data_IF_806179894509
#
_entry.id   IF_806179894509
#
_cell.length_a   1.000
_cell.length_b   1.000
_cell.length_c   1.000
_cell.angle_alpha   90.00
_cell.angle_beta   90.00
_cell.angle_gamma   90.00
#
_symmetry.space_group_name_H-M   'P 1'
#
loop_
_entity.id
_entity.type
_entity.pdbx_description
1 polymer ?
#
# COMPACT_ATOMS: atom_id res chain seq x y z
N UNK A 1 4.97 -37.48 -18.08
CA UNK A 1 5.42 -36.24 -17.64
C UNK A 1 5.19 -35.08 -18.02
N UNK A 2 4.35 -34.24 -17.52
CA UNK A 2 4.23 -32.88 -18.60
C UNK A 2 5.28 -32.34 -17.60
N UNK A 3 6.33 -31.36 -18.52
CA UNK A 3 7.68 -30.43 -18.01
C UNK A 3 6.31 -29.24 -18.09
N UNK A 4 5.53 -28.78 -17.04
CA UNK A 4 4.78 -27.55 -17.55
C UNK A 4 6.09 -26.26 -17.34
N UNK A 5 6.37 -25.59 -18.40
CA UNK A 5 7.95 -24.69 -18.42
C UNK A 5 7.11 -23.34 -18.15
N UNK A 6 7.41 -22.99 -16.92
CA UNK A 6 7.13 -22.20 -16.15
C UNK A 6 7.83 -20.80 -17.23
N UNK A 7 7.49 -19.42 -18.08
CA UNK A 7 7.57 -18.49 -18.57
C UNK A 7 7.96 -17.69 -17.45
N UNK A 8 9.52 -17.40 -17.22
CA UNK A 8 9.69 -16.41 -16.68
C UNK A 8 9.67 -15.24 -17.47
N UNK A 9 8.52 -14.18 -17.33
CA UNK A 9 7.93 -13.08 -18.08
C UNK A 9 9.70 -12.31 -17.03
N UNK A 10 10.70 -11.78 -17.80
CA UNK A 10 11.57 -10.70 -17.42
C UNK A 10 10.64 -9.62 -17.79
N UNK A 11 10.13 -8.76 -16.21
CA UNK A 11 9.85 -7.70 -16.41
C UNK A 11 11.05 -6.81 -16.26
N UNK A 12 10.77 -6.22 -17.87
CA UNK A 12 11.37 -5.31 -18.40
C UNK A 12 11.72 -4.28 -16.85
N UNK A 13 13.06 -4.02 -16.62
CA UNK A 13 12.83 -2.58 -15.96
C UNK A 13 12.65 -1.30 -16.18
N UNK A 14 11.35 -1.21 -16.90
CA UNK A 14 10.77 -0.14 -16.86
C UNK A 14 10.05 0.33 -15.65
N UNK A 15 11.03 1.98 -14.95
CA UNK A 15 9.85 2.61 -14.13
C UNK A 15 8.44 2.21 -13.86
N UNK A 16 8.48 1.31 -13.05
CA UNK A 16 6.75 1.58 -12.64
C UNK A 16 6.28 2.18 -11.83
N UNK A 17 5.70 3.43 -12.48
CA UNK A 17 4.87 4.46 -11.48
C UNK A 17 3.92 3.97 -10.35
N UNK A 18 3.93 4.52 -9.29
CA UNK A 18 3.08 4.01 -8.24
C UNK A 18 2.20 3.25 -7.73
N UNK A 19 1.04 4.26 -8.74
CA UNK A 19 -0.35 4.16 -9.22
C UNK A 19 -0.70 2.93 -10.08
N UNK A 20 0.67 2.65 -11.17
CA UNK A 20 0.26 1.16 -11.91
C UNK A 20 0.72 0.08 -11.06
N UNK A 21 1.63 0.18 -9.75
CA UNK A 21 1.96 -0.96 -9.11
C UNK A 21 0.97 -1.68 -8.23
N UNK A 22 1.12 -2.95 -8.15
CA UNK A 22 -0.26 -3.64 -7.71
C UNK A 22 0.68 -4.81 -6.64
N UNK A 23 0.58 -4.70 -5.40
CA UNK A 23 1.05 -5.57 -4.80
C UNK A 23 0.69 -6.67 -3.83
N UNK A 24 0.88 -7.67 -3.67
CA UNK A 24 0.41 -8.95 -2.90
C UNK A 24 1.09 -9.37 -1.65
N UNK A 25 0.60 -9.76 -0.05
CA UNK A 25 1.71 -9.97 0.77
C UNK A 25 1.62 -11.31 0.68
N UNK A 26 2.83 -11.32 1.37
CA UNK A 26 3.62 -12.44 0.28
C UNK A 26 3.50 -14.02 0.34
N UNK A 27 2.96 -13.90 1.78
CA UNK A 27 2.20 -15.52 2.16
C UNK A 27 0.79 -15.36 2.29
N UNK A 28 0.14 -14.57 1.64
CA UNK A 28 -1.42 -14.22 1.80
C UNK A 28 -1.47 -13.46 0.53
N UNK A 29 -1.44 -14.16 -0.38
CA UNK A 29 -1.69 -13.15 -1.78
C UNK A 29 -3.30 -12.64 -2.04
N UNK A 30 -4.54 -13.00 -1.35
CA UNK A 30 -5.60 -12.60 -1.25
C UNK A 30 -5.70 -10.93 -0.20
N UNK A 31 -4.60 -10.37 0.00
CA UNK A 31 -4.13 -9.71 0.97
C UNK A 31 -3.62 -8.49 0.04
N UNK A 32 -4.56 -7.83 -0.70
CA UNK A 32 -3.68 -6.88 -2.20
C UNK A 32 -3.69 -5.64 -1.81
N UNK A 33 -2.47 -4.89 -2.31
CA UNK A 33 -2.42 -3.20 -2.12
C UNK A 33 -2.39 -2.60 -3.27
N UNK A 34 -2.70 -1.03 -3.79
CA UNK A 34 -2.37 -0.43 -4.94
C UNK A 34 -2.58 0.57 -4.32
N UNK A 35 -1.78 1.35 -5.05
CA UNK A 35 -1.63 2.96 -4.82
C UNK A 35 -2.93 3.54 -5.69
N UNK A 36 -3.82 4.59 -5.18
CA UNK A 36 -4.52 5.51 -6.62
C UNK A 36 -4.71 6.95 -6.20
N UNK A 37 -4.54 7.34 -7.34
CA UNK A 37 -4.70 8.85 -7.36
C UNK A 37 -5.55 9.55 -6.98
N UNK A 38 -5.39 10.40 -5.55
CA UNK A 38 -6.09 11.52 -5.32
C UNK A 38 -5.62 13.07 -5.48
N UNK A 39 -6.44 13.83 -5.40
CA UNK A 39 -6.35 15.20 -5.67
C UNK A 39 -4.81 15.54 -4.97
N UNK A 40 -3.92 16.39 -5.34
CA UNK A 40 -2.72 17.30 -5.09
C UNK A 40 -3.34 18.28 -4.30
N UNK A 41 -3.66 18.85 -2.80
CA UNK A 41 -3.85 19.88 -2.32
C UNK A 41 -2.44 20.34 -1.84
N UNK A 42 -2.88 21.61 -0.96
CA UNK A 42 -1.40 22.30 -0.21
C UNK A 42 -1.45 21.32 1.17
N UNK A 43 -2.29 20.75 2.16
CA UNK A 43 -2.11 20.20 3.06
C UNK A 43 -1.76 18.68 2.43
N UNK A 44 -2.18 18.16 1.12
CA UNK A 44 -1.75 16.80 0.91
C UNK A 44 -0.70 16.81 -0.79
N UNK A 45 0.63 17.19 -0.29
CA UNK A 45 1.36 17.44 -1.67
C UNK A 45 1.82 15.76 -2.64
N UNK A 46 1.05 14.66 -1.41
CA UNK A 46 1.54 13.43 -2.11
C UNK A 46 0.78 12.89 -3.26
N UNK A 47 -0.44 13.24 -3.32
CA UNK A 47 -1.53 12.99 -4.53
C UNK A 47 -1.40 11.31 -4.34
N UNK A 48 -1.34 10.57 -3.62
CA UNK A 48 -1.77 8.89 -3.25
C UNK A 48 -2.85 8.48 -2.15
N UNK A 49 -3.27 7.93 -2.63
CA UNK A 49 -3.76 7.05 -1.53
C UNK A 49 -3.95 5.57 -1.51
N UNK A 50 -3.15 4.63 -0.46
CA UNK A 50 -3.01 3.56 -0.70
C UNK A 50 -4.39 2.47 -0.53
N UNK A 51 -4.88 1.39 -1.46
CA UNK A 51 -5.99 1.08 -1.05
C UNK A 51 -5.29 -0.54 -0.55
N UNK A 52 -5.98 -0.97 0.26
CA UNK A 52 -5.47 -2.52 0.82
C UNK A 52 -7.13 -3.34 0.39
N UNK A 53 -7.00 -4.35 0.48
CA UNK A 53 -8.09 -5.34 -0.47
C UNK A 53 -8.04 -6.43 0.16
N UNK A 54 -9.19 -7.00 1.03
CA UNK A 54 -8.99 -8.63 1.82
C UNK A 54 -10.09 -9.96 1.23
N UNK A 55 -9.67 -10.74 0.09
CA UNK A 55 -10.17 -11.19 -0.39
C UNK A 55 -11.50 -12.12 0.32
N UNK A 56 -10.80 -12.54 1.64
CA UNK A 56 -11.51 -13.58 1.94
C UNK A 56 -12.51 -12.74 3.25
N UNK A 57 -12.52 -11.74 2.98
CA UNK A 57 -13.86 -10.39 3.98
C UNK A 57 -14.42 -10.10 2.62
N UNK A 58 -14.09 -9.58 1.76
CA UNK A 58 -14.47 -8.51 0.35
C UNK A 58 -14.33 -7.28 0.96
N UNK A 59 -13.54 -7.20 1.92
CA UNK A 59 -13.15 -5.37 2.96
C UNK A 59 -12.15 -4.92 1.88
N UNK A 60 -12.35 -3.44 2.09
CA UNK A 60 -11.05 -2.71 1.27
C UNK A 60 -10.92 -1.63 2.45
N UNK A 61 -9.92 -1.32 3.06
CA UNK A 61 -9.15 -0.23 3.51
C UNK A 61 -8.38 0.62 3.19
N UNK A 62 -8.50 1.84 3.79
CA UNK A 62 -8.22 2.82 2.68
C UNK A 62 -7.08 3.83 3.75
N UNK A 63 -5.97 4.45 3.10
CA UNK A 63 -4.28 5.10 4.22
C UNK A 63 -4.02 5.81 3.24
N UNK A 64 -3.49 6.87 3.57
CA UNK A 64 -2.45 8.31 3.65
C UNK A 64 -1.09 7.71 3.41
N UNK A 65 0.01 7.96 2.64
CA UNK A 65 0.99 7.62 3.19
C UNK A 65 1.74 8.52 3.01
N UNK A 66 2.26 9.39 4.52
CA UNK A 66 2.74 10.55 4.84
C UNK A 66 4.49 10.19 5.47
N UNK A 67 5.25 11.29 5.96
CA UNK A 67 6.67 11.11 6.31
C UNK A 67 6.51 12.15 7.83
N UNK A 68 6.45 11.18 8.76
CA UNK A 68 6.59 11.41 10.35
C UNK A 68 7.56 12.87 10.49
N UNK A 69 7.96 13.95 9.87
CA UNK A 69 8.80 15.00 9.86
C UNK A 69 10.30 14.72 9.80
N UNK A 70 10.84 15.33 10.97
CA UNK A 70 12.29 14.70 10.91
C UNK A 70 13.16 13.62 10.96
N UNK A 71 11.97 12.76 11.52
CA UNK A 71 12.86 11.49 12.31
C UNK A 71 13.37 10.14 11.25
N UNK A 72 12.61 10.62 9.85
CA UNK A 72 12.28 9.94 8.86
C UNK A 72 11.55 8.20 9.03
N UNK A 73 10.48 8.56 9.76
CA UNK A 73 9.77 7.33 9.63
C UNK A 73 8.59 7.79 8.70
N UNK A 74 8.22 6.67 7.84
CA UNK A 74 7.32 6.85 7.08
C UNK A 74 5.79 6.46 7.61
N UNK A 75 4.62 6.88 7.66
CA UNK A 75 3.35 6.61 8.22
C UNK A 75 2.24 6.09 7.01
N UNK A 76 1.46 5.28 7.32
CA UNK A 76 0.34 5.29 6.60
C UNK A 76 -1.27 5.75 7.70
N UNK A 77 -1.87 6.82 7.45
CA UNK A 77 -2.76 7.75 7.58
C UNK A 77 -4.05 6.94 7.58
N UNK A 78 -5.02 6.32 8.23
CA UNK A 78 -6.24 5.91 7.79
C UNK A 78 -6.99 6.40 7.22
N UNK A 79 -8.19 6.62 6.17
CA UNK A 79 -8.54 7.50 5.79
C UNK A 79 -10.29 6.84 5.03
N UNK A 80 -10.98 7.55 5.10
CA UNK A 80 -12.52 6.85 4.58
C UNK A 80 -12.19 6.58 2.86
N UNK A 81 -12.74 6.32 2.15
CA UNK A 81 -12.89 6.14 1.00
C UNK A 81 -12.80 6.87 -0.23
N UNK A 82 -11.61 7.56 -0.89
CA UNK A 82 -11.14 9.09 -1.00
C UNK A 82 -12.53 9.51 -2.09
N UNK A 83 -13.12 8.39 -2.69
CA UNK A 83 -14.12 8.68 -3.81
C UNK A 83 -15.64 8.98 -2.75
N UNK A 84 -15.28 9.02 -1.64
CA UNK A 84 -16.78 9.50 -1.00
C UNK A 84 -16.47 11.11 -1.28
N UNK A 85 -18.27 11.11 -1.48
CA UNK A 85 -18.31 13.21 -1.36
C UNK A 85 -17.86 14.01 -0.56
N UNK A 86 -17.28 14.92 -0.39
CA UNK A 86 -16.38 15.52 0.36
C UNK A 86 -15.64 15.03 1.21
N UNK A 87 -15.07 14.02 0.81
CA UNK A 87 -13.75 13.32 1.29
C UNK A 87 -12.97 14.33 1.39
N UNK A 88 -11.86 14.90 2.39
CA UNK A 88 -10.65 15.81 2.32
C UNK A 88 -9.56 14.66 3.54
N UNK A 89 -7.93 14.97 2.99
CA UNK A 89 -7.18 14.00 3.31
C UNK A 89 -7.21 14.62 4.69
N UNK A 90 -6.69 13.69 5.69
CA UNK A 90 -6.18 13.73 7.13
C UNK A 90 -6.93 14.15 7.79
N UNK A 91 -8.51 14.05 7.30
CA UNK A 91 -9.19 14.94 7.89
C UNK A 91 -10.48 13.77 9.39
N UNK A 92 -9.96 12.36 8.81
CA UNK A 92 -10.53 11.59 9.67
C UNK A 92 -10.05 10.38 9.73
N UNK A 93 -9.31 9.84 10.55
CA UNK A 93 -8.57 8.55 10.88
C UNK A 93 -9.28 7.41 11.30
N UNK A 94 -10.08 6.60 10.69
CA UNK A 94 -10.95 5.62 11.79
C UNK A 94 -10.25 4.30 12.22
N UNK A 95 -8.76 4.11 11.75
CA UNK A 95 -7.83 3.15 12.49
C UNK A 95 -6.64 3.67 12.78
N UNK A 96 -7.02 5.31 12.92
CA UNK A 96 -4.96 6.12 13.29
C UNK A 96 -4.30 5.95 12.18
N UNK A 97 -2.69 6.03 12.59
CA UNK A 97 -1.80 5.95 12.30
C UNK A 97 -1.20 4.66 12.48
N UNK A 98 -0.48 4.02 11.56
CA UNK A 98 0.33 2.68 11.39
C UNK A 98 1.74 3.25 10.78
N UNK A 99 2.84 2.81 11.37
CA UNK A 99 4.66 2.78 10.59
C UNK A 99 3.88 1.90 9.29
N UNK A 100 5.11 2.80 8.64
CA UNK A 100 5.09 2.02 6.98
C UNK A 100 6.70 2.09 6.85
N UNK A 101 7.07 1.02 6.40
CA UNK A 101 8.40 0.97 5.65
C UNK A 101 8.85 0.11 4.77
N UNK A 102 9.04 1.17 3.50
CA UNK A 102 9.51 0.53 1.78
C UNK A 102 11.27 0.52 1.54
N UNK A 103 11.17 -0.68 0.43
CA UNK A 103 12.34 -1.00 0.28
C UNK A 103 12.58 -1.00 -1.14
N UNK A 104 13.23 -0.77 -2.00
CA UNK A 104 13.36 -1.39 -3.31
C UNK A 104 14.01 -2.44 -3.69
N UNK A 105 14.71 -3.03 -4.47
CA UNK A 105 14.28 -4.33 -5.15
C UNK A 105 15.77 -5.21 -3.98
N UNK A 106 16.95 -4.36 -4.28
CA UNK A 106 17.89 -4.81 -3.42
C UNK A 106 17.49 -4.81 -1.53
N UNK A 107 16.41 -4.32 -1.44
CA UNK A 107 16.47 -4.33 0.09
C UNK A 107 16.81 -2.76 0.76
N UNK A 108 16.81 -2.44 0.16
CA UNK A 108 17.70 -0.64 0.94
C UNK A 108 16.28 -0.29 1.33
N UNK A 109 16.46 0.51 2.49
CA UNK A 109 15.24 1.32 2.74
C UNK A 109 15.20 2.49 2.10
N UNK A 110 14.23 3.10 1.65
CA UNK A 110 13.85 4.29 1.53
C UNK A 110 12.99 5.11 2.41
N UNK A 111 13.72 6.13 2.03
CA UNK A 111 13.91 7.69 3.17
C UNK A 111 12.35 8.08 3.25
N UNK A 112 12.18 8.49 1.62
CA UNK A 112 10.92 9.34 1.25
C UNK A 112 9.44 8.25 1.34
N UNK A 113 8.54 8.98 1.52
CA UNK A 113 6.78 8.83 1.17
C UNK A 113 6.85 8.69 -0.81
N UNK A 114 6.73 7.39 -1.49
CA UNK A 114 6.44 7.66 -2.83
C UNK A 114 5.21 8.79 -2.81
N UNK A 115 5.76 9.93 -3.90
CA UNK A 115 4.68 10.24 -4.90
C UNK A 115 4.21 10.45 -6.00
N UNK A 116 3.10 10.55 -6.40
CA UNK A 116 2.40 10.98 -7.51
C UNK A 116 3.25 10.67 -8.89
N UNK A 117 3.28 10.05 -9.60
CA UNK A 117 4.43 9.38 -10.66
C UNK A 117 6.31 8.82 -10.03
N UNK A 118 6.31 9.09 -9.03
CA UNK A 118 7.27 8.18 -8.53
C UNK A 118 7.47 6.49 -8.84
N UNK A 119 8.67 6.28 -8.35
CA UNK A 119 8.85 5.09 -8.92
C UNK A 119 8.53 4.08 -7.24
N UNK A 120 7.16 3.05 -7.84
CA UNK A 120 7.02 2.15 -7.18
C UNK A 120 8.11 1.05 -6.24
N UNK A 121 7.62 1.42 -4.67
CA UNK A 121 8.68 0.50 -3.56
C UNK A 121 8.65 -0.94 -4.51
N UNK A 122 9.60 -1.32 -3.97
CA UNK A 122 9.56 -2.92 -4.77
C UNK A 122 8.79 -4.13 -3.33
N UNK A 123 9.12 -3.55 -2.06
CA UNK A 123 8.76 -4.39 -1.15
C UNK A 123 8.26 -3.22 0.09
N UNK A 124 7.08 -3.61 0.69
CA UNK A 124 7.05 -2.88 2.04
C UNK A 124 5.96 -3.52 3.00
N UNK A 125 6.51 -2.94 4.28
CA UNK A 125 5.81 -4.27 5.50
C UNK A 125 5.07 -2.99 6.22
N UNK A 126 4.05 -3.00 6.85
CA UNK A 126 3.27 -2.32 7.66
C UNK A 126 3.53 -3.29 9.08
N UNK A 127 4.21 -2.95 9.78
CA UNK A 127 4.70 -4.18 11.22
C UNK A 127 3.45 -4.02 12.54
N UNK A 128 2.78 -3.18 11.69
CA UNK A 128 2.18 -3.52 12.99
C UNK A 128 0.27 -3.53 12.74
N UNK A 129 0.49 -4.14 10.94
CA UNK A 129 -1.58 -4.11 10.26
C UNK A 129 -2.10 -4.96 11.03
N UNK A 130 -1.67 -6.51 11.33
CA UNK A 130 -2.76 -7.35 12.39
C UNK A 130 -2.83 -6.44 13.45
N UNK A 131 -2.17 -5.61 14.14
CA UNK A 131 -2.75 -5.11 15.86
C UNK A 131 -3.68 -4.39 15.08
N UNK A 132 -2.96 -3.11 14.18
CA UNK A 132 -4.34 -2.10 14.00
C UNK A 132 -6.00 -3.00 13.32
N UNK A 133 -5.83 -3.38 12.57
CA UNK A 133 -6.84 -4.47 11.91
C UNK A 133 -7.90 -5.49 12.88
N UNK A 134 -6.81 -5.55 14.20
CA UNK A 134 -7.70 -6.50 14.95
C UNK A 134 -8.00 -5.66 15.76
N UNK A 135 -7.70 -4.63 16.58
CA UNK A 135 -7.67 -3.79 17.91
C UNK A 135 -8.82 -3.04 17.61
N UNK A 136 -8.91 -2.28 16.28
CA UNK A 136 -9.03 -0.62 15.87
C UNK A 136 -10.14 -1.03 15.11
N UNK A 137 -10.69 -1.78 14.29
CA UNK A 137 -11.72 -2.46 13.91
C UNK A 137 -12.86 -3.23 14.87
N UNK A 138 -14.39 -2.57 14.50
CA UNK A 138 -15.06 -3.15 15.11
C UNK A 138 -14.70 -4.87 15.36
N UNK A 139 -15.28 -5.98 16.05
CA UNK A 139 -15.35 -7.05 16.38
C UNK A 139 -15.84 -7.54 14.77
N UNK A 140 -16.87 -7.43 14.55
CA UNK A 140 -17.19 -7.83 13.09
C UNK A 140 -16.45 -7.61 11.67
N UNK A 141 -15.65 -6.59 11.97
CA UNK A 141 -14.78 -6.49 10.95
C UNK A 141 -13.14 -6.66 11.42
N UNK A 142 -12.80 -7.36 11.88
CA UNK A 142 -11.47 -7.62 12.44
C UNK A 142 -11.03 -8.36 11.25
N UNK A 143 -9.94 -8.23 10.77
CA UNK A 143 -8.84 -8.85 10.02
C UNK A 143 -7.71 -8.98 10.45
N UNK A 144 -7.36 -10.74 10.02
CA UNK A 144 -6.23 -11.20 10.48
C UNK A 144 -4.80 -11.37 9.62
N UNK A 145 -3.92 -10.71 9.34
CA UNK A 145 -2.52 -10.95 8.75
C UNK A 145 -1.57 -11.67 9.76
N UNK A 146 -0.66 -12.33 8.36
CA UNK A 146 0.85 -11.99 9.12
C UNK A 146 1.74 -10.96 9.53
N UNK A 147 2.34 -10.67 9.60
CA UNK A 147 3.65 -9.88 9.90
C UNK A 147 4.54 -10.33 8.48
N UNK A 148 4.60 -9.42 7.49
CA UNK A 148 5.30 -9.72 6.52
C UNK A 148 5.41 -9.14 4.99
N UNK A 149 6.12 -9.24 4.49
CA UNK A 149 6.26 -8.11 3.15
C UNK A 149 5.09 -8.10 2.09
N UNK A 150 4.34 -7.09 2.24
CA UNK A 150 3.49 -6.98 0.42
C UNK A 150 4.92 -6.40 -0.43
N UNK A 151 4.69 -7.63 -1.84
CA UNK A 151 6.10 -7.80 -2.76
C UNK A 151 5.20 -6.98 -4.26
N UNK A 152 5.93 -6.69 -4.63
CA UNK A 152 5.57 -5.78 -5.79
C UNK A 152 4.83 -6.94 -7.15
N UNK A 153 4.27 -7.67 -6.95
CA UNK A 153 3.47 -8.65 -7.87
C UNK A 153 3.50 -8.19 -9.84
N UNK A 154 2.78 -6.92 -9.99
CA UNK A 154 2.90 -7.02 -11.46
C UNK A 154 2.53 -5.32 -11.35
N UNK A 155 2.83 -4.63 -12.69
CA UNK A 155 2.82 -3.27 -13.07
C UNK A 155 2.34 -3.42 -14.23
N UNK A 156 0.69 -2.34 -13.92
CA UNK A 156 0.01 -2.43 -15.47
C UNK A 156 0.71 -2.02 -16.49
N UNK A 157 0.52 -1.87 -18.09
CA UNK A 157 1.72 -0.85 -18.95
C UNK A 157 0.58 0.36 -18.63
N UNK A 158 1.50 1.19 -19.63
CA UNK A 158 0.91 2.86 -19.41
C UNK A 158 -0.41 2.52 -20.49
N UNK A 159 -0.84 3.89 -19.65
CA UNK A 159 -3.04 3.48 -20.44
C UNK A 159 -2.50 4.22 -22.26
#
# INVERSE_FOLDING_TARGET
MFFSMIAAMSLSTGQCPVERAHYALRTMPGVTARFLRVSVTEDWPVGLALRMDFAATGRSYWWLPWNGGTNGHQNLASTPDPATPGWRPMAVRPLGDIEWITADADYAVLEAVPRHGDDAPAHFLIPNLRRAMWYRTPQDRREGTTKQFFDLVRCDPPA
#
